data_IF_036220856620
#
_entry.id   IF_036220856620
#
_cell.length_a   1.000
_cell.length_b   1.000
_cell.length_c   1.000
_cell.angle_alpha   90.00
_cell.angle_beta   90.00
_cell.angle_gamma   90.00
#
_symmetry.space_group_name_H-M   'P 1'
#
loop_
_entity.id
_entity.type
_entity.pdbx_description
1 polymer ?
#
# COMPACT_ATOMS: atom_id res chain seq x y z
N UNK A 1 -58.91 -40.80 -39.96
CA UNK A 1 -57.34 -39.89 -40.65
C UNK A 1 -57.64 -38.90 -39.22
N UNK A 2 -56.50 -39.35 -38.34
CA UNK A 2 -56.53 -38.54 -36.84
C UNK A 2 -54.81 -37.74 -36.75
N UNK A 3 -55.69 -36.64 -36.90
CA UNK A 3 -54.71 -35.36 -36.15
C UNK A 3 -53.37 -35.79 -35.25
N UNK A 4 -52.37 -36.00 -35.38
CA UNK A 4 -51.48 -35.48 -34.22
C UNK A 4 -50.96 -34.12 -34.57
N UNK A 5 -51.12 -33.55 -33.59
CA UNK A 5 -50.61 -32.37 -32.83
C UNK A 5 -49.38 -32.63 -32.24
N UNK A 6 -48.23 -32.02 -32.68
CA UNK A 6 -47.03 -32.14 -32.20
C UNK A 6 -46.72 -30.45 -31.42
N UNK A 7 -46.58 -30.96 -29.89
CA UNK A 7 -46.12 -29.72 -29.13
C UNK A 7 -44.83 -29.43 -29.09
N UNK A 8 -44.48 -28.01 -29.91
CA UNK A 8 -43.25 -28.30 -29.89
C UNK A 8 -43.16 -26.79 -28.36
N UNK A 9 -42.07 -27.76 -27.52
CA UNK A 9 -41.31 -26.93 -26.24
C UNK A 9 -40.90 -26.70 -26.69
N UNK A 10 -40.37 -24.82 -26.42
CA UNK A 10 -39.71 -23.80 -26.52
C UNK A 10 -38.93 -23.49 -25.44
N UNK A 11 -37.19 -24.17 -25.33
CA UNK A 11 -36.79 -24.21 -23.80
C UNK A 11 -36.17 -22.68 -24.05
N UNK A 12 -36.95 -22.07 -23.26
CA UNK A 12 -36.08 -20.85 -23.01
C UNK A 12 -35.14 -20.94 -21.80
N UNK A 13 -33.45 -20.99 -22.59
CA UNK A 13 -32.29 -20.75 -21.53
C UNK A 13 -31.87 -19.21 -21.10
N UNK A 14 -32.30 -19.08 -19.91
CA UNK A 14 -32.19 -17.83 -19.10
C UNK A 14 -30.48 -17.51 -19.09
N UNK A 15 -30.05 -17.07 -19.92
CA UNK A 15 -28.29 -16.62 -19.58
C UNK A 15 -28.88 -15.73 -18.33
N UNK A 16 -28.00 -16.22 -17.11
CA UNK A 16 -27.82 -15.97 -15.66
C UNK A 16 -26.30 -14.96 -16.03
N UNK A 17 -26.41 -13.88 -16.24
CA UNK A 17 -25.16 -12.81 -16.59
C UNK A 17 -24.96 -12.42 -15.27
N UNK A 18 -24.27 -13.26 -14.38
CA UNK A 18 -23.10 -12.64 -13.25
C UNK A 18 -22.65 -11.78 -13.57
N UNK A 19 -23.33 -10.37 -12.73
CA UNK A 19 -22.45 -9.03 -13.08
C UNK A 19 -21.51 -9.16 -12.03
N UNK A 20 -20.60 -8.78 -12.38
CA UNK A 20 -19.46 -8.74 -11.55
C UNK A 20 -19.72 -7.54 -9.98
N UNK A 21 -19.65 -8.20 -9.27
CA UNK A 21 -19.54 -7.07 -8.05
C UNK A 21 -18.57 -5.84 -8.28
N UNK A 22 -19.22 -4.60 -7.97
CA UNK A 22 -18.47 -3.56 -8.30
C UNK A 22 -17.42 -3.69 -6.86
N UNK A 23 -16.65 -3.00 -7.16
CA UNK A 23 -15.43 -2.27 -6.41
C UNK A 23 -15.94 -1.83 -5.08
N UNK A 24 -15.36 -2.30 -3.80
CA UNK A 24 -16.01 -1.80 -2.27
C UNK A 24 -14.79 -1.68 -1.61
N UNK A 25 -14.98 -0.93 -0.28
CA UNK A 25 -14.43 -1.11 0.67
C UNK A 25 -15.14 -1.88 2.07
N UNK A 26 -14.41 -2.96 2.90
CA UNK A 26 -15.01 -3.63 3.18
C UNK A 26 -14.34 -3.19 5.15
N UNK A 27 -14.39 -3.06 5.98
CA UNK A 27 -13.98 -3.28 7.50
C UNK A 27 -13.60 -4.51 7.86
N UNK A 28 -12.66 -4.55 8.83
CA UNK A 28 -12.09 -5.64 9.59
C UNK A 28 -11.31 -5.03 11.14
N UNK A 29 -11.12 -5.78 11.61
CA UNK A 29 -10.74 -6.26 13.00
C UNK A 29 -9.26 -6.68 12.84
N UNK A 30 -8.35 -6.50 13.77
CA UNK A 30 -6.66 -6.89 13.67
C UNK A 30 -7.21 -6.61 15.32
N UNK A 31 -6.31 -7.95 16.28
CA UNK A 31 -6.03 -7.75 17.34
C UNK A 31 -4.23 -8.18 18.08
N UNK A 32 -3.46 -7.13 18.06
CA UNK A 32 -2.20 -7.07 18.92
C UNK A 32 -1.72 -6.59 20.27
N UNK A 33 -0.68 -6.76 20.68
CA UNK A 33 -0.72 -7.02 21.94
C UNK A 33 -1.51 -6.27 23.18
N UNK A 34 -2.54 -7.65 22.80
CA UNK A 34 -4.17 -7.18 23.83
C UNK A 34 -4.56 -6.20 23.24
N UNK A 35 -4.79 -5.55 22.41
CA UNK A 35 -5.48 -4.46 21.97
C UNK A 35 -6.08 -4.37 20.44
N UNK A 36 -6.99 -3.94 20.67
CA UNK A 36 -8.01 -4.14 19.04
C UNK A 36 -8.07 -3.15 17.83
N UNK A 37 -7.34 -3.12 16.85
CA UNK A 37 -7.67 -2.09 16.13
C UNK A 37 -8.46 -2.13 14.66
N UNK A 38 -9.50 -1.60 14.33
CA UNK A 38 -10.00 -1.48 12.84
C UNK A 38 -9.15 -1.12 11.84
N UNK A 39 -9.66 -2.03 10.68
CA UNK A 39 -8.89 -1.64 9.40
C UNK A 39 -10.18 -1.55 7.95
N UNK A 40 -9.86 -1.23 7.17
CA UNK A 40 -10.31 -1.30 6.14
C UNK A 40 -9.72 -2.09 4.82
N UNK A 41 -10.30 -2.70 4.00
CA UNK A 41 -10.00 -3.44 2.77
C UNK A 41 -10.26 -3.34 1.62
N UNK A 42 -10.04 -2.73 0.75
CA UNK A 42 -10.50 -1.85 -0.48
C UNK A 42 -10.62 -3.54 -1.62
N UNK A 43 -12.19 -4.10 -2.11
CA UNK A 43 -11.94 -5.20 -2.68
C UNK A 43 -12.30 -4.54 -4.17
N UNK A 44 -11.07 -4.68 -4.78
CA UNK A 44 -11.29 -4.54 -6.70
C UNK A 44 -12.76 -5.42 -7.03
N UNK A 45 -13.12 -4.78 -8.34
CA UNK A 45 -14.25 -4.93 -9.15
C UNK A 45 -14.39 -6.56 -9.29
N UNK A 46 -15.21 -7.48 -9.31
CA UNK A 46 -15.28 -8.88 -9.57
C UNK A 46 -14.39 -9.88 -9.07
N UNK A 47 -13.76 -8.80 -7.58
CA UNK A 47 -13.28 -9.99 -6.42
C UNK A 47 -13.98 -11.13 -6.39
N UNK A 48 -12.79 -12.49 -6.34
CA UNK A 48 -14.09 -13.59 -5.63
C UNK A 48 -13.10 -14.61 -5.56
N UNK A 49 -12.94 -15.66 -4.29
CA UNK A 49 -12.20 -16.32 -3.81
C UNK A 49 -11.55 -17.84 -4.77
N UNK A 50 -11.97 -17.63 -6.19
CA UNK A 50 -11.49 -18.79 -7.09
C UNK A 50 -10.23 -18.82 -7.66
N UNK A 51 -9.82 -17.40 -7.36
CA UNK A 51 -8.15 -17.00 -7.94
C UNK A 51 -7.42 -15.94 -6.86
N UNK A 52 -6.13 -16.00 -7.11
CA UNK A 52 -5.40 -15.29 -6.14
C UNK A 52 -5.12 -13.71 -6.48
N UNK A 53 -5.26 -12.73 -5.63
CA UNK A 53 -5.05 -11.24 -5.66
C UNK A 53 -3.83 -10.85 -5.70
N UNK A 54 -3.46 -9.30 -6.31
CA UNK A 54 -2.27 -8.71 -5.52
C UNK A 54 -3.14 -7.82 -4.73
N UNK A 55 -1.85 -7.51 -3.47
CA UNK A 55 -2.32 -7.08 -2.11
C UNK A 55 -1.56 -5.65 -2.18
N UNK A 56 -1.89 -4.45 -1.76
CA UNK A 56 -1.37 -3.50 -1.15
C UNK A 56 -1.31 -3.32 -0.41
N UNK A 57 -0.52 -2.82 0.62
CA UNK A 57 -0.36 -2.42 1.88
C UNK A 57 -0.20 -0.57 1.96
N UNK A 58 -1.08 -0.22 2.49
CA UNK A 58 -1.40 1.45 2.36
C UNK A 58 -1.56 2.00 3.53
N UNK A 59 -0.12 2.84 4.16
CA UNK A 59 0.09 4.02 5.45
C UNK A 59 -0.07 5.10 4.93
N UNK A 60 -1.34 5.50 5.72
CA UNK A 60 -1.79 7.15 5.64
C UNK A 60 -0.78 7.86 6.41
N UNK A 61 -1.05 9.22 6.27
CA UNK A 61 -0.32 10.60 7.14
C UNK A 61 -1.24 10.38 8.53
N UNK A 62 -0.27 11.73 9.27
CA UNK A 62 -0.31 12.09 10.17
C UNK A 62 -1.85 12.33 10.44
N UNK A 63 -2.25 12.98 9.55
CA UNK A 63 -3.59 14.07 9.34
C UNK A 63 -5.08 12.51 9.59
N UNK A 64 -4.74 11.47 9.36
CA UNK A 64 -5.94 10.53 8.97
C UNK A 64 -5.72 9.69 10.36
N UNK A 65 -4.89 9.67 11.65
CA UNK A 65 -4.89 8.65 12.59
C UNK A 65 -6.08 9.29 13.68
N UNK A 66 -6.53 7.80 14.02
CA UNK A 66 -7.52 8.03 15.10
C UNK A 66 -7.85 7.07 14.71
N UNK A 67 -8.99 6.30 15.88
CA UNK A 67 -10.11 4.83 15.90
C UNK A 67 -11.38 4.79 15.71
N UNK A 68 -11.87 5.99 14.08
CA UNK A 68 -13.05 6.16 13.74
C UNK A 68 -13.46 4.80 12.62
N UNK A 69 -12.09 4.36 12.15
CA UNK A 69 -11.84 3.55 10.79
C UNK A 69 -12.45 4.11 9.74
N UNK A 70 -12.37 5.33 9.45
CA UNK A 70 -12.98 6.58 8.66
C UNK A 70 -11.67 7.46 8.19
N UNK A 71 -11.35 8.06 8.94
CA UNK A 71 -9.94 9.00 8.48
C UNK A 71 -9.29 8.73 7.73
N UNK A 72 -8.73 7.03 7.62
CA UNK A 72 -7.61 6.77 6.96
C UNK A 72 -8.19 6.96 5.52
N UNK A 73 -9.31 6.30 5.04
CA UNK A 73 -10.17 6.44 3.92
C UNK A 73 -10.08 8.52 3.08
N UNK A 74 -9.78 9.41 3.87
CA UNK A 74 -9.60 10.63 3.34
C UNK A 74 -8.49 11.48 2.67
N UNK A 75 -7.72 10.70 2.49
CA UNK A 75 -6.44 10.95 2.04
C UNK A 75 -5.43 10.08 0.83
N UNK A 76 -4.84 10.37 -0.22
CA UNK A 76 -3.61 9.77 -0.44
C UNK A 76 -4.67 8.58 -1.39
N UNK A 77 -4.43 7.10 -1.52
CA UNK A 77 -4.73 6.40 -2.14
C UNK A 77 -6.14 6.08 -2.08
N UNK A 78 -7.08 5.62 -0.70
CA UNK A 78 -8.53 5.70 -0.85
C UNK A 78 -8.91 6.05 -1.73
N UNK A 79 -9.28 8.12 -1.85
CA UNK A 79 -10.05 8.79 -2.42
C UNK A 79 -9.50 8.21 -4.08
N UNK A 80 -8.40 8.32 -4.51
CA UNK A 80 -7.78 7.59 -5.52
C UNK A 80 -8.58 6.55 -6.28
N UNK A 81 -9.05 5.21 -5.63
CA UNK A 81 -9.79 4.10 -5.72
C UNK A 81 -11.10 4.63 -5.66
N UNK A 82 -11.40 5.56 -5.26
CA UNK A 82 -13.04 5.82 -5.23
C UNK A 82 -13.39 5.78 -7.14
N UNK A 83 -12.28 6.71 -7.49
CA UNK A 83 -12.48 6.97 -8.83
C UNK A 83 -11.97 6.19 -9.94
N UNK A 84 -11.23 4.94 -9.61
CA UNK A 84 -10.20 4.40 -10.48
C UNK A 84 -10.77 2.75 -9.85
N UNK A 85 -11.39 2.47 -8.77
CA UNK A 85 -10.99 1.09 -8.14
C UNK A 85 -12.11 0.22 -9.21
N UNK A 86 -12.54 0.22 -9.76
CA UNK A 86 -13.51 -0.75 -11.20
C UNK A 86 -12.35 -1.28 -11.95
N UNK A 87 -11.26 -0.36 -12.41
CA UNK A 87 -10.23 -0.86 -13.14
C UNK A 87 -8.64 -1.30 -12.13
N UNK A 88 -8.70 -1.16 -10.96
CA UNK A 88 -7.67 -1.81 -9.71
C UNK A 88 -7.53 -2.79 -9.52
N UNK A 89 -6.58 -3.84 -10.35
CA UNK A 89 -6.42 -5.12 -10.30
C UNK A 89 -6.18 -5.66 -8.52
N UNK A 90 -6.14 -5.18 -7.49
CA UNK A 90 -5.72 -5.37 -6.16
C UNK A 90 -6.17 -5.53 -5.12
N UNK A 91 -6.45 -6.03 -4.24
CA UNK A 91 -6.75 -6.06 -2.61
C UNK A 91 -6.08 -4.65 -2.27
N UNK A 92 -6.35 -4.24 -1.61
CA UNK A 92 -5.67 -2.42 -0.70
C UNK A 92 -5.98 -2.86 0.92
N UNK A 93 -5.13 -3.25 1.63
CA UNK A 93 -5.32 -3.18 3.47
C UNK A 93 -4.92 -1.73 3.91
N UNK A 94 -5.71 -0.95 4.28
CA UNK A 94 -4.96 0.08 4.95
C UNK A 94 -6.25 0.27 6.59
N UNK A 95 -4.78 0.01 7.34
CA UNK A 95 -5.07 0.27 8.71
C UNK A 95 -4.69 1.52 8.95
N UNK A 96 -5.45 1.80 10.51
CA UNK A 96 -5.40 3.20 10.98
C UNK A 96 -4.68 3.21 12.35
N UNK A 97 -3.36 3.43 12.06
CA UNK A 97 -2.70 4.25 12.99
C UNK A 97 -3.15 4.77 13.89
N UNK A 98 -3.51 4.48 15.68
CA UNK A 98 -3.97 5.32 16.76
C UNK A 98 -3.93 6.71 16.81
N UNK A 99 -4.25 7.60 17.10
CA UNK A 99 -4.02 9.25 17.24
C UNK A 99 -2.41 8.75 18.74
N UNK A 100 -1.70 10.20 18.29
CA UNK A 100 -0.32 10.41 18.95
C UNK A 100 0.88 9.23 18.64
N UNK A 101 0.20 8.57 18.00
CA UNK A 101 0.99 7.17 17.34
C UNK A 101 1.86 7.64 15.92
N UNK A 102 2.74 6.55 15.58
CA UNK A 102 3.42 6.67 14.22
C UNK A 102 3.10 5.29 13.66
N UNK A 103 3.49 4.90 12.55
CA UNK A 103 4.01 4.13 11.64
C UNK A 103 5.52 2.44 12.53
N UNK A 104 5.40 2.57 13.92
CA UNK A 104 6.25 2.02 14.97
C UNK A 104 5.80 0.61 15.36
N UNK A 105 6.17 0.16 16.23
CA UNK A 105 6.09 -0.51 17.32
C UNK A 105 4.81 -1.54 17.29
N UNK A 106 3.61 -1.21 17.92
CA UNK A 106 2.48 -1.74 17.61
C UNK A 106 1.52 -1.16 16.46
N UNK A 107 1.75 -0.29 16.36
CA UNK A 107 1.25 0.49 14.67
C UNK A 107 1.76 -0.56 13.91
N UNK A 108 3.11 -0.77 13.41
CA UNK A 108 3.53 -1.60 12.86
C UNK A 108 3.04 -2.81 12.79
N UNK A 109 3.09 -3.26 14.11
CA UNK A 109 2.59 -5.03 14.00
C UNK A 109 1.04 -4.96 14.26
N UNK A 110 0.60 -4.30 13.75
CA UNK A 110 -0.94 -3.81 13.54
C UNK A 110 -0.96 -3.80 11.98
N UNK A 111 -0.34 -3.56 11.56
CA UNK A 111 -0.56 -3.52 10.01
C UNK A 111 0.03 -4.13 9.16
N UNK A 112 1.68 -4.74 9.85
CA UNK A 112 1.95 -6.44 9.03
C UNK A 112 0.44 -7.36 9.83
N UNK A 113 -0.20 -7.48 10.65
CA UNK A 113 -0.78 -8.20 10.93
C UNK A 113 -1.90 -8.04 10.20
N UNK A 114 -2.84 -6.95 9.97
CA UNK A 114 -3.61 -6.48 9.18
C UNK A 114 -3.65 -6.93 7.77
N UNK A 115 -2.14 -6.99 7.36
CA UNK A 115 -1.75 -7.73 6.27
C UNK A 115 -2.00 -9.01 6.04
N UNK A 116 -1.36 -10.03 6.55
CA UNK A 116 -1.02 -11.40 7.34
C UNK A 116 -2.71 -11.75 7.05
N UNK A 117 -3.15 -11.05 7.79
CA UNK A 117 -5.41 -11.95 8.09
C UNK A 117 -5.53 -11.26 6.46
N UNK A 118 -5.45 -10.20 5.88
CA UNK A 118 -6.39 -10.22 4.80
C UNK A 118 -5.29 -11.10 3.79
N UNK A 119 -4.47 -11.43 3.61
CA UNK A 119 -3.60 -11.99 2.44
C UNK A 119 -4.68 -13.14 2.58
N UNK A 120 -5.01 -13.78 4.00
CA UNK A 120 -5.59 -15.11 4.46
C UNK A 120 -7.23 -15.47 3.48
N UNK A 121 -7.61 -14.11 3.89
CA UNK A 121 -9.28 -14.43 3.93
C UNK A 121 -9.30 -14.11 2.53
N UNK A 122 -8.48 -13.00 1.95
CA UNK A 122 -9.07 -11.84 0.67
C UNK A 122 -8.43 -13.12 -0.31
N UNK A 123 -7.64 -14.39 -0.34
CA UNK A 123 -7.07 -14.99 -1.18
C UNK A 123 -5.56 -14.35 -1.89
N UNK A 124 -4.76 -13.11 -1.06
CA UNK A 124 -3.65 -12.80 -1.86
C UNK A 124 -2.57 -13.83 -2.03
N UNK A 125 -1.94 -13.14 -3.33
CA UNK A 125 -0.85 -14.16 -3.80
C UNK A 125 0.35 -13.26 -2.86
N UNK A 126 0.67 -14.33 -2.23
CA UNK A 126 1.89 -13.90 -1.46
C UNK A 126 3.19 -13.25 -1.88
N UNK A 127 3.50 -13.50 -3.39
CA UNK A 127 4.51 -13.05 -3.93
C UNK A 127 3.91 -12.19 -4.91
N UNK A 128 2.61 -11.58 -4.61
CA UNK A 128 2.56 -9.56 -4.78
C UNK A 128 1.79 -9.23 -4.33
N UNK A 129 3.01 -9.09 -3.03
CA UNK A 129 2.66 -8.28 -2.09
C UNK A 129 3.49 -6.84 -2.42
N UNK A 130 2.89 -5.63 -2.20
CA UNK A 130 3.22 -4.41 -2.57
C UNK A 130 2.83 -2.91 -0.79
N UNK A 131 3.96 -2.23 -1.16
CA UNK A 131 4.24 -1.35 0.14
C UNK A 131 3.81 0.02 -0.81
N UNK A 132 2.73 0.99 0.30
CA UNK A 132 3.04 2.24 -0.30
C UNK A 132 2.21 3.33 0.94
N UNK A 133 2.99 4.32 1.42
CA UNK A 133 2.31 5.12 1.97
C UNK A 133 3.04 6.64 1.78
N UNK A 134 2.26 7.68 2.56
CA UNK A 134 2.47 9.09 2.52
C UNK A 134 2.63 9.81 4.00
N UNK A 135 3.66 10.76 3.12
CA UNK A 135 4.43 11.50 4.94
C UNK A 135 4.44 10.74 5.94
N UNK A 136 3.44 10.51 7.30
CA UNK A 136 3.78 9.55 7.71
C UNK A 136 4.09 8.16 7.48
N UNK A 137 3.08 8.01 6.79
CA UNK A 137 2.94 6.66 6.13
C UNK A 137 4.24 6.23 5.61
N UNK A 138 4.69 7.30 4.38
CA UNK A 138 6.02 7.44 3.93
C UNK A 138 7.26 6.53 4.68
N UNK A 139 7.58 7.35 5.97
CA UNK A 139 8.14 6.98 6.97
C UNK A 139 7.98 5.30 7.48
N UNK A 140 6.63 5.13 7.57
CA UNK A 140 6.09 3.90 8.10
C UNK A 140 6.22 2.83 6.97
N UNK A 141 6.50 3.35 5.70
CA UNK A 141 6.94 2.38 4.48
C UNK A 141 8.78 2.07 4.56
N UNK A 142 9.15 2.92 4.92
CA UNK A 142 10.52 3.01 4.87
C UNK A 142 10.87 2.02 6.03
N UNK A 143 10.31 2.35 7.45
CA UNK A 143 10.28 1.34 8.91
C UNK A 143 10.04 -0.23 8.43
N UNK A 144 9.08 -0.58 7.75
CA UNK A 144 8.19 -1.89 7.24
C UNK A 144 9.79 -2.47 6.20
N UNK A 145 9.75 -1.42 5.15
CA UNK A 145 11.12 -2.06 4.70
C UNK A 145 12.26 -2.61 5.03
N UNK A 146 12.35 -1.92 5.64
CA UNK A 146 13.94 -2.16 6.94
C UNK A 146 13.89 -3.08 7.70
N UNK A 147 13.22 -3.53 8.46
CA UNK A 147 12.53 -4.42 9.33
C UNK A 147 11.56 -5.92 8.96
N UNK A 148 11.14 -5.49 7.85
CA UNK A 148 10.60 -6.71 6.92
C UNK A 148 11.43 -7.34 5.71
N UNK A 149 12.24 -7.32 5.43
CA UNK A 149 13.36 -7.89 4.25
C UNK A 149 12.38 -8.84 4.18
N UNK A 150 12.35 -8.96 2.08
CA UNK A 150 11.79 -10.27 1.80
C UNK A 150 9.96 -10.73 1.57
N UNK A 151 9.75 -9.86 2.37
CA UNK A 151 7.65 -9.33 2.18
C UNK A 151 7.50 -8.52 1.36
N UNK A 152 7.78 -7.60 0.50
CA UNK A 152 7.42 -6.49 -0.35
C UNK A 152 7.95 -7.44 -2.08
N UNK A 153 7.27 -7.21 -3.28
CA UNK A 153 7.91 -7.32 -4.56
C UNK A 153 8.32 -5.99 -4.92
N UNK A 154 7.69 -4.81 -4.46
CA UNK A 154 7.66 -3.38 -4.63
C UNK A 154 7.48 -2.88 -3.52
N UNK A 155 7.64 -1.25 -3.35
CA UNK A 155 7.28 -0.31 -2.95
C UNK A 155 7.36 0.87 -3.74
N UNK A 156 6.34 1.54 -3.20
CA UNK A 156 5.80 3.77 -3.68
C UNK A 156 6.16 4.20 -2.43
N UNK A 157 6.95 4.86 -2.06
CA UNK A 157 7.39 5.61 -1.26
C UNK A 157 7.14 7.28 -1.18
N UNK A 158 6.07 7.56 -0.48
CA UNK A 158 5.50 9.20 -1.23
C UNK A 158 5.55 10.68 0.01
N UNK A 159 6.58 10.93 -0.71
CA UNK A 159 7.59 11.95 0.83
C UNK A 159 7.30 11.91 2.65
N UNK A 160 8.00 10.82 2.44
CA UNK A 160 8.64 10.42 3.82
C UNK A 160 10.19 10.41 3.61
N UNK A 161 10.62 10.22 4.94
CA UNK A 161 11.98 9.70 5.13
C UNK A 161 12.20 8.69 5.87
N UNK A 162 13.34 8.87 6.48
CA UNK A 162 13.99 7.87 7.83
C UNK A 162 14.48 8.74 8.65
N UNK A 163 15.27 9.40 9.00
CA UNK A 163 15.53 10.08 9.81
C UNK A 163 14.58 11.47 10.10
N UNK A 164 14.21 12.21 11.57
CA UNK A 164 13.20 12.82 11.57
C UNK A 164 13.39 14.07 11.24
N UNK A 165 12.05 15.06 10.62
CA UNK A 165 12.38 16.45 10.32
C UNK A 165 12.32 17.21 11.76
N UNK A 166 12.75 18.22 11.16
CA UNK A 166 13.48 19.17 12.50
C UNK A 166 12.75 19.51 14.20
N UNK A 167 11.01 19.36 13.67
CA UNK A 167 9.99 19.57 14.24
C UNK A 167 9.28 18.26 14.81
N UNK A 168 9.02 17.31 14.63
CA UNK A 168 9.09 16.02 15.02
C UNK A 168 9.97 14.96 15.24
N UNK A 169 10.65 15.10 16.12
CA UNK A 169 11.45 14.35 16.46
C UNK A 169 11.33 12.45 16.91
N UNK A 170 9.99 12.05 16.85
CA UNK A 170 9.48 11.05 16.78
C UNK A 170 9.06 10.18 15.43
N UNK A 171 9.02 11.18 14.20
CA UNK A 171 9.02 10.84 13.01
C UNK A 171 10.05 10.14 12.39
N UNK A 172 10.18 8.97 12.46
CA UNK A 172 11.72 8.58 12.12
C UNK A 172 11.77 6.62 11.97
N UNK A 173 12.46 6.33 11.13
CA UNK A 173 12.77 4.28 11.08
C UNK A 173 13.07 4.19 12.45
N UNK A 174 12.89 3.42 12.93
CA UNK A 174 13.80 2.48 14.62
C UNK A 174 14.69 1.99 13.90
N UNK A 175 15.66 1.80 15.06
CA UNK A 175 17.05 0.89 15.24
C UNK A 175 18.00 2.00 14.02
N UNK A 176 17.89 3.51 13.74
CA UNK A 176 18.79 4.32 13.39
C UNK A 176 20.52 4.02 13.51
N UNK A 177 21.55 4.01 13.34
CA UNK A 177 22.47 4.36 14.09
C UNK A 177 23.00 5.91 14.43
N UNK A 178 23.29 5.56 15.74
CA UNK A 178 23.89 7.36 15.61
C UNK A 178 25.58 7.92 15.38
N UNK A 179 26.20 6.43 14.80
CA UNK A 179 27.95 7.41 14.27
C UNK A 179 27.91 7.13 12.89
N UNK A 180 27.00 6.12 12.68
CA UNK A 180 27.06 6.24 10.88
C UNK A 180 26.46 6.62 9.86
N UNK A 181 26.24 6.70 8.50
CA UNK A 181 25.32 7.14 7.17
C UNK A 181 23.96 6.60 7.75
N UNK A 182 22.89 7.03 8.35
CA UNK A 182 21.45 6.28 8.00
C UNK A 182 21.25 5.91 6.93
N UNK A 183 21.30 6.31 6.02
CA UNK A 183 20.87 6.06 4.81
C UNK A 183 21.57 5.01 3.90
N UNK A 184 22.90 4.90 4.65
CA UNK A 184 23.99 3.54 4.04
C UNK A 184 23.11 2.33 4.62
N UNK A 185 22.87 2.73 6.20
CA UNK A 185 22.49 1.44 7.14
C UNK A 185 20.99 1.04 6.79
N UNK A 186 20.13 1.84 5.94
CA UNK A 186 18.92 1.68 5.80
C UNK A 186 18.29 0.83 4.52
N UNK A 187 19.37 1.65 3.27
CA UNK A 187 20.05 0.93 2.13
C UNK A 187 20.47 -0.41 2.15
N UNK A 188 20.71 -1.01 3.07
CA UNK A 188 21.58 -2.18 3.56
C UNK A 188 20.24 -3.37 3.68
N UNK A 189 19.63 -2.44 4.59
CA UNK A 189 18.62 -3.32 4.95
C UNK A 189 17.46 -3.49 4.28
N UNK A 190 17.19 -2.57 2.98
CA UNK A 190 15.97 -2.70 2.17
C UNK A 190 15.99 -3.64 1.31
N UNK A 191 18.20 -3.76 0.42
CA UNK A 191 18.57 -4.54 0.04
C UNK A 191 17.70 -4.38 -1.26
N UNK A 192 16.98 -6.01 -1.82
CA UNK A 192 17.13 -5.84 -3.34
C UNK A 192 15.46 -5.52 -3.58
N UNK A 193 14.70 -4.99 -2.39
CA UNK A 193 13.37 -4.57 -2.59
C UNK A 193 13.26 -3.42 -3.86
N UNK A 194 12.94 -3.65 -5.04
CA UNK A 194 12.10 -2.62 -6.46
C UNK A 194 11.69 -1.15 -5.50
N UNK A 195 12.17 -0.02 -5.84
CA UNK A 195 11.37 1.25 -4.79
C UNK A 195 11.23 2.11 -5.43
N UNK A 196 10.01 2.61 -5.82
CA UNK A 196 9.85 4.25 -6.73
C UNK A 196 9.41 5.16 -5.44
N UNK A 197 10.32 5.93 -5.17
CA UNK A 197 10.48 7.33 -4.39
C UNK A 197 9.83 8.06 -5.18
N UNK A 198 8.86 8.83 -3.84
CA UNK A 198 8.16 10.20 -4.86
C UNK A 198 8.38 11.34 -4.42
N UNK A 199 8.54 12.61 -4.17
CA UNK A 199 8.12 13.82 -3.30
C UNK A 199 8.19 14.94 -4.18
N UNK A 200 7.80 16.60 -3.84
CA UNK A 200 7.41 17.41 -4.31
C UNK A 200 8.51 18.14 -4.08
N UNK A 201 9.15 18.98 -4.87
CA UNK A 201 10.36 19.70 -4.48
C UNK A 201 10.13 20.72 -3.42
N UNK A 202 8.86 21.75 -3.56
CA UNK A 202 8.71 22.70 -3.13
C UNK A 202 8.10 22.14 -1.74
N UNK A 203 8.11 20.58 -1.35
CA UNK A 203 7.65 20.54 0.19
C UNK A 203 8.29 20.80 1.26
N UNK A 204 7.62 21.57 2.08
CA UNK A 204 8.05 22.37 3.29
C UNK A 204 7.65 22.28 4.34
N UNK A 205 7.02 20.65 4.48
CA UNK A 205 6.54 19.67 5.78
C UNK A 205 7.91 18.52 6.20
N UNK A 206 7.86 17.76 4.94
CA UNK A 206 8.95 17.03 5.36
C UNK A 206 10.06 17.25 3.73
N UNK A 207 11.32 18.11 4.17
CA UNK A 207 12.17 18.17 2.99
C UNK A 207 12.63 17.56 2.54
N UNK A 208 12.47 17.60 1.04
CA UNK A 208 12.65 16.19 -0.83
C UNK A 208 14.08 15.77 0.02
N UNK A 209 15.22 16.32 0.57
CA UNK A 209 16.36 15.61 0.88
C UNK A 209 16.39 15.20 1.29
N UNK A 210 15.68 14.13 2.37
CA UNK A 210 15.66 12.74 2.70
C UNK A 210 15.45 11.41 1.88
N UNK A 211 14.63 12.28 0.94
CA UNK A 211 14.39 11.06 -0.09
C UNK A 211 15.43 11.21 -1.33
N UNK A 212 16.12 12.01 -1.39
CA UNK A 212 17.36 12.68 -3.00
C UNK A 212 18.26 11.73 -1.81
N UNK A 213 18.68 11.00 -0.86
CA UNK A 213 19.94 10.96 -0.04
C UNK A 213 19.25 9.21 -0.41
N UNK A 214 18.15 8.81 -0.07
CA UNK A 214 17.69 7.59 0.41
C UNK A 214 17.82 6.80 -1.13
N UNK A 215 17.50 7.92 -2.16
CA UNK A 215 17.87 7.56 -3.63
C UNK A 215 19.27 7.37 -4.16
N UNK A 216 20.17 8.23 -3.33
CA UNK A 216 21.63 8.35 -3.50
C UNK A 216 22.15 6.41 -3.02
N UNK A 217 22.06 6.29 -1.57
CA UNK A 217 21.98 5.37 -0.90
C UNK A 217 21.95 4.06 -1.81
N UNK A 218 20.73 3.89 -2.00
CA UNK A 218 19.88 2.85 -2.78
C UNK A 218 20.93 2.29 -4.22
N UNK A 219 21.10 3.72 -5.02
CA UNK A 219 21.99 3.97 -5.95
C UNK A 219 23.20 3.27 -6.45
N UNK A 220 24.01 3.52 -5.41
CA UNK A 220 25.06 3.32 -4.33
C UNK A 220 25.50 1.11 -4.37
N UNK A 221 24.23 0.80 -4.30
CA UNK A 221 24.04 -0.26 -4.17
C UNK A 221 23.60 -1.36 -5.06
N UNK A 222 23.34 -0.49 -6.42
CA UNK A 222 22.65 -0.99 -7.25
C UNK A 222 21.63 -1.77 -6.98
N UNK A 223 20.50 -1.01 -5.86
CA UNK A 223 19.74 -1.41 -6.13
C UNK A 223 18.79 -0.87 -7.44
N UNK A 224 17.36 -1.50 -7.18
CA UNK A 224 16.48 -1.11 -8.50
C UNK A 224 15.81 -0.21 -7.76
N UNK A 225 15.81 0.71 -7.74
CA UNK A 225 15.13 2.31 -7.33
C UNK A 225 15.16 3.50 -8.53
N UNK A 226 13.73 3.81 -8.50
CA UNK A 226 13.66 5.55 -8.80
C UNK A 226 13.33 6.26 -8.12
N UNK A 227 12.95 7.78 -9.08
CA UNK A 227 12.93 8.62 -8.06
C UNK A 227 12.32 9.76 -9.20
N UNK A 228 10.80 10.37 -8.59
CA UNK A 228 10.21 11.18 -9.15
C UNK A 228 9.90 12.59 -8.39
N UNK A 229 10.61 13.55 -8.42
CA UNK A 229 10.78 14.70 -8.13
C UNK A 229 9.48 15.57 -8.02
N UNK A 230 8.43 15.65 -7.98
CA UNK A 230 7.58 17.29 -8.92
C UNK A 230 8.14 18.43 -8.69
N UNK A 231 8.54 18.94 -9.29
CA UNK A 231 8.82 20.46 -9.83
C UNK A 231 7.55 21.49 -8.80
N UNK A 232 8.10 22.11 -8.09
CA UNK A 232 6.79 23.50 -7.57
C UNK A 232 5.91 22.37 -6.82
N UNK A 233 5.66 21.43 -6.83
CA UNK A 233 4.58 20.48 -5.77
C UNK A 233 5.02 20.31 -4.30
N UNK A 234 4.15 20.77 -3.53
CA UNK A 234 4.47 21.05 -2.11
C UNK A 234 4.08 19.74 -1.21
N UNK A 235 3.68 19.41 0.32
CA UNK A 235 3.60 18.23 0.76
C UNK A 235 2.98 17.20 -0.07
N UNK A 236 2.09 17.65 -0.99
CA UNK A 236 0.79 17.05 -1.15
C UNK A 236 1.08 15.83 -2.50
N UNK A 237 2.41 15.68 -2.70
CA UNK A 237 3.09 14.67 -3.86
C UNK A 237 2.10 13.28 -4.05
N UNK A 238 2.05 13.08 -3.19
CA UNK A 238 0.59 11.65 -3.21
C UNK A 238 -0.72 12.02 -4.37
N UNK A 239 -0.68 13.27 -4.73
CA UNK A 239 -1.67 13.43 -5.53
C UNK A 239 -1.00 13.00 -7.06
N UNK A 240 -0.61 13.68 -7.34
CA UNK A 240 -0.09 13.41 -8.69
C UNK A 240 0.97 12.42 -8.65
N UNK A 241 1.46 11.87 -7.85
CA UNK A 241 2.40 10.21 -7.49
C UNK A 241 1.14 9.13 -7.75
N UNK A 242 -0.20 9.06 -7.51
CA UNK A 242 -1.01 8.06 -7.38
C UNK A 242 -1.53 7.90 -8.57
N UNK A 243 -1.61 9.33 -9.46
CA UNK A 243 -2.26 9.80 -10.95
C UNK A 243 -1.19 9.21 -11.64
N UNK A 244 -0.01 9.10 -11.81
CA UNK A 244 0.66 8.32 -12.10
C UNK A 244 0.61 7.48 -13.27
N UNK A 245 0.46 7.26 -14.65
CA UNK A 245 -0.02 5.97 -15.56
C UNK A 245 0.88 4.83 -15.37
N UNK A 246 2.35 5.06 -15.09
CA UNK A 246 3.10 4.07 -14.78
C UNK A 246 3.32 3.46 -13.82
N UNK A 247 2.99 4.09 -12.57
CA UNK A 247 3.32 3.32 -11.22
C UNK A 247 3.00 2.06 -11.40
N UNK A 248 1.61 1.87 -11.02
CA UNK A 248 0.78 0.63 -11.06
C UNK A 248 1.32 -0.42 -11.54
N UNK A 249 1.19 -0.06 -13.26
CA UNK A 249 1.73 -1.26 -14.03
C UNK A 249 3.45 -1.63 -14.02
N UNK A 250 4.19 -0.56 -13.37
CA UNK A 250 5.52 -0.70 -12.48
C UNK A 250 5.15 -1.74 -11.16
N UNK A 251 4.60 -1.25 -10.37
CA UNK A 251 4.89 -2.16 -9.05
C UNK A 251 3.82 -3.16 -9.64
N UNK A 252 2.88 -3.74 -10.30
CA UNK A 252 2.42 -4.81 -10.41
C UNK A 252 3.49 -6.16 -11.63
N UNK A 253 4.56 -5.54 -11.92
CA UNK A 253 5.59 -6.25 -12.65
C UNK A 253 6.29 -6.94 -12.16
N UNK A 254 6.85 -6.75 -10.78
CA UNK A 254 7.36 -7.03 -9.60
C UNK A 254 6.68 -8.49 -9.32
N UNK A 255 7.30 -9.11 -8.65
CA UNK A 255 6.93 -10.33 -7.89
C UNK A 255 8.28 -11.34 -7.53
N UNK A 256 7.67 -11.35 -5.88
CA UNK A 256 8.58 -12.48 -5.21
C UNK A 256 9.03 -13.32 -5.49
N UNK A 257 10.23 -14.47 -5.70
CA UNK A 257 10.56 -15.47 -5.93
C UNK A 257 10.25 -16.27 -4.38
N UNK A 258 10.48 -16.02 -3.28
CA UNK A 258 10.94 -16.50 -2.02
C UNK A 258 10.07 -15.48 -0.82
N UNK A 259 8.54 -15.16 -0.85
CA UNK A 259 8.31 -14.70 -0.10
C UNK A 259 8.58 -14.76 1.60
N UNK A 260 8.61 -13.80 2.35
CA UNK A 260 8.65 -13.98 4.21
C UNK A 260 7.87 -13.52 5.12
N UNK A 261 6.14 -13.60 3.81
CA UNK A 261 5.08 -13.03 5.07
C UNK A 261 4.44 -14.25 6.01
#
# INVERSE_FOLDING_TARGET
MTLRSVLLALLMTTSITAHAEASHFVERDVAVAGHHYRYQVFLPSGWTAKQTWPVVLFLHGSGERGNDNQKQLSQGLPPWLRDHGNDFPAVVVIPQAPDDTYWTGDSERMAMQALRDSVREFHGDTHRLYLTGLSMGGYGSWQIAVHHPGVFAAAAIICGGIVPPSDEASLLVEGLPAQRDPYGWAADRVGRLPVWIFHGSADNVVPPEGSRRMYAALKERHAEVRFTEFPGVNHGSWVPAYALPELWPWMFSHRMADPQL
#
